data_IF_472375565523
#
_entry.id   IF_472375565523
#
_cell.length_a   1.000
_cell.length_b   1.000
_cell.length_c   1.000
_cell.angle_alpha   90.00
_cell.angle_beta   90.00
_cell.angle_gamma   90.00
#
_symmetry.space_group_name_H-M   'P 1'
#
loop_
_entity.id
_entity.type
_entity.pdbx_description
1 polymer ?
#
# COMPACT_ATOMS: atom_id res chain seq x y z
N UNK A 1 -49.12 62.09 -18.88
CA UNK A 1 -48.25 62.10 -19.00
C UNK A 1 -46.66 62.04 -18.59
N UNK A 2 -46.92 61.79 -17.12
CA UNK A 2 -46.17 62.71 -15.99
C UNK A 2 -45.53 61.39 -15.33
N UNK A 3 -45.76 60.03 -14.78
CA UNK A 3 -45.42 59.17 -13.95
C UNK A 3 -44.84 58.28 -14.69
N UNK A 4 -44.63 57.93 -15.93
CA UNK A 4 -43.84 56.91 -16.87
C UNK A 4 -42.50 57.28 -16.56
N UNK A 5 -41.83 58.30 -16.52
CA UNK A 5 -40.74 58.55 -16.93
C UNK A 5 -39.72 58.40 -16.21
N UNK A 6 -40.30 58.29 -14.63
CA UNK A 6 -39.71 58.14 -12.76
C UNK A 6 -39.41 56.55 -12.81
N UNK A 7 -40.15 55.69 -13.39
CA UNK A 7 -39.97 54.70 -12.88
C UNK A 7 -39.14 53.64 -13.99
N UNK A 8 -38.71 54.09 -14.89
CA UNK A 8 -37.56 53.92 -16.43
C UNK A 8 -36.27 53.87 -15.69
N UNK A 9 -36.46 55.50 -15.39
CA UNK A 9 -34.91 55.65 -14.35
C UNK A 9 -34.49 55.56 -13.31
N UNK A 10 -35.00 54.59 -12.73
CA UNK A 10 -35.28 53.95 -11.30
C UNK A 10 -34.44 52.59 -11.59
N UNK A 11 -35.22 51.95 -12.52
CA UNK A 11 -35.03 50.81 -13.09
C UNK A 11 -33.43 50.37 -13.57
N UNK A 12 -33.11 51.69 -14.43
CA UNK A 12 -31.45 51.80 -15.23
C UNK A 12 -30.53 52.08 -13.95
N UNK A 13 -30.94 52.36 -12.96
CA UNK A 13 -29.95 53.35 -12.12
C UNK A 13 -29.41 52.11 -10.98
N UNK A 14 -30.73 50.96 -10.84
CA UNK A 14 -29.98 49.52 -10.29
C UNK A 14 -29.93 48.80 -10.80
N UNK A 15 -29.91 48.57 -12.11
CA UNK A 15 -29.30 47.85 -12.93
C UNK A 15 -27.74 48.43 -13.09
N UNK A 16 -27.62 49.54 -13.24
CA UNK A 16 -25.79 49.88 -13.34
C UNK A 16 -24.89 49.95 -12.21
N UNK A 17 -25.78 49.86 -11.04
CA UNK A 17 -25.72 49.75 -9.49
C UNK A 17 -24.99 48.39 -9.36
N UNK A 18 -25.44 46.90 -10.04
CA UNK A 18 -25.24 45.50 -9.92
C UNK A 18 -23.94 45.22 -11.18
N UNK A 19 -23.07 46.08 -11.99
CA UNK A 19 -22.61 46.14 -12.76
C UNK A 19 -20.94 46.24 -12.40
N UNK A 20 -20.90 46.82 -11.44
CA UNK A 20 -19.71 47.85 -11.12
C UNK A 20 -19.54 47.45 -9.75
N UNK A 21 -20.13 46.19 -9.27
CA UNK A 21 -19.21 45.25 -8.34
C UNK A 21 -17.96 44.73 -8.79
N UNK A 22 -16.93 45.30 -9.26
CA UNK A 22 -15.57 44.22 -9.50
C UNK A 22 -15.94 42.90 -8.63
N UNK A 23 -15.93 41.94 -8.52
CA UNK A 23 -15.63 40.54 -9.02
C UNK A 23 -14.71 40.60 -8.89
N UNK A 24 -13.74 40.51 -8.03
CA UNK A 24 -12.64 40.36 -7.10
C UNK A 24 -12.61 38.67 -7.53
N UNK A 25 -12.50 38.46 -8.53
CA UNK A 25 -12.03 36.76 -8.91
C UNK A 25 -10.80 36.54 -8.47
N UNK A 26 -10.12 36.03 -7.16
CA UNK A 26 -8.88 35.93 -6.48
C UNK A 26 -9.06 35.10 -7.42
N UNK A 27 -7.92 34.54 -8.80
CA UNK A 27 -7.34 33.65 -9.06
C UNK A 27 -6.64 32.89 -7.98
N UNK A 28 -6.82 32.10 -7.17
CA UNK A 28 -6.34 31.43 -6.21
C UNK A 28 -5.37 31.14 -6.90
N UNK A 29 -3.96 31.05 -6.94
CA UNK A 29 -2.73 30.07 -7.69
C UNK A 29 -3.06 29.04 -7.06
N UNK A 30 -2.88 28.36 -8.51
CA UNK A 30 -2.45 26.42 -8.32
C UNK A 30 -1.80 26.57 -6.99
N UNK A 31 -2.30 25.35 -5.99
CA UNK A 31 -0.84 25.15 -4.94
C UNK A 31 0.06 24.85 -5.36
N UNK A 32 1.42 25.30 -4.77
CA UNK A 32 2.52 24.41 -5.33
C UNK A 32 2.81 23.42 -4.28
N UNK A 33 3.23 22.44 -5.65
CA UNK A 33 3.58 21.34 -4.07
C UNK A 33 4.72 21.19 -3.72
N UNK A 34 4.41 20.38 -2.14
CA UNK A 34 5.07 20.27 -0.57
C UNK A 34 6.94 20.39 -1.56
N UNK A 35 7.42 20.81 -0.04
CA UNK A 35 9.13 19.98 -0.68
C UNK A 35 9.76 19.20 0.01
N UNK A 36 9.61 18.23 -0.85
CA UNK A 36 9.96 16.71 -0.66
C UNK A 36 11.54 16.46 -0.15
N UNK A 37 11.62 16.02 1.14
CA UNK A 37 13.45 15.64 1.38
C UNK A 37 13.71 14.95 0.28
N UNK A 38 15.08 15.17 -0.12
CA UNK A 38 16.05 14.44 -1.17
C UNK A 38 16.23 12.81 -0.24
N UNK A 39 16.36 12.01 -1.36
CA UNK A 39 16.65 10.92 -1.25
C UNK A 39 18.63 10.50 -1.08
N UNK A 40 19.22 10.78 0.13
CA UNK A 40 20.64 10.73 0.92
C UNK A 40 21.02 9.70 0.92
N UNK A 41 22.42 9.17 0.87
CA UNK A 41 23.47 8.73 1.26
C UNK A 41 22.76 8.28 3.18
N UNK A 42 22.16 8.85 3.67
CA UNK A 42 21.51 8.72 4.88
C UNK A 42 20.60 7.66 5.08
N UNK A 43 19.96 7.28 3.42
CA UNK A 43 18.47 6.13 3.63
C UNK A 43 19.32 5.16 4.08
N UNK A 44 20.43 4.49 4.51
CA UNK A 44 21.13 3.47 4.12
C UNK A 44 21.52 3.47 5.98
N UNK A 45 21.60 4.67 6.89
CA UNK A 45 21.81 4.48 7.86
C UNK A 45 20.74 4.36 8.84
N UNK A 46 19.27 4.40 8.32
CA UNK A 46 18.11 4.01 9.26
C UNK A 46 17.15 3.50 7.84
N UNK A 47 16.77 2.78 8.87
CA UNK A 47 15.75 1.78 7.76
C UNK A 47 14.04 2.80 7.80
N UNK A 48 13.41 2.75 6.53
CA UNK A 48 12.08 3.93 6.23
C UNK A 48 11.29 2.98 7.35
N UNK A 49 10.52 3.94 8.10
CA UNK A 49 9.40 4.03 9.12
C UNK A 49 8.33 3.37 8.76
N UNK A 50 7.56 3.38 7.46
CA UNK A 50 6.90 3.02 6.83
C UNK A 50 6.98 1.20 6.23
N UNK A 51 8.18 1.21 5.24
CA UNK A 51 8.64 -0.11 4.83
C UNK A 51 10.25 0.33 4.68
N UNK A 52 10.50 -1.16 5.21
CA UNK A 52 12.10 -1.39 4.64
C UNK A 52 12.58 -3.07 3.68
N UNK A 53 13.04 -2.60 2.82
CA UNK A 53 13.13 -3.84 2.32
C UNK A 53 14.97 -3.94 2.02
N UNK A 54 15.62 -4.80 2.47
CA UNK A 54 17.48 -4.61 2.18
C UNK A 54 17.39 -5.15 1.16
N UNK A 55 16.70 -6.33 0.23
CA UNK A 55 16.69 -6.47 -1.02
C UNK A 55 15.24 -7.05 -1.93
N UNK A 56 14.87 -7.21 -2.86
CA UNK A 56 13.50 -7.61 -3.29
C UNK A 56 13.00 -7.32 -4.74
N UNK A 57 11.64 -7.56 -5.34
CA UNK A 57 11.37 -7.42 -6.55
C UNK A 57 10.66 -5.80 -5.94
N UNK A 58 10.63 -4.83 -6.16
CA UNK A 58 9.65 -3.12 -6.02
C UNK A 58 9.17 -2.56 -7.33
N UNK A 59 7.91 -2.32 -7.32
CA UNK A 59 7.18 -1.81 -8.53
C UNK A 59 7.34 -0.30 -8.30
N UNK A 60 7.75 0.13 -9.30
CA UNK A 60 7.89 1.56 -9.20
C UNK A 60 7.40 2.31 -10.09
N UNK A 61 6.30 3.69 -9.83
CA UNK A 61 5.60 4.03 -10.35
C UNK A 61 5.89 4.29 -11.68
N UNK A 62 4.94 4.29 -12.85
CA UNK A 62 5.59 4.73 -14.29
C UNK A 62 7.00 3.83 -15.29
N UNK A 63 7.30 2.74 -14.58
CA UNK A 63 8.57 2.43 -14.80
C UNK A 63 8.12 0.34 -14.74
N UNK A 64 7.49 0.46 -13.44
CA UNK A 64 7.48 -1.33 -13.74
C UNK A 64 8.47 -1.73 -12.66
N UNK A 65 8.29 -3.11 -12.07
CA UNK A 65 8.97 -4.09 -11.24
C UNK A 65 10.47 -4.13 -11.80
N UNK A 66 11.79 -3.61 -10.17
CA UNK A 66 12.49 -3.85 -10.66
C UNK A 66 13.28 -4.55 -9.51
N UNK A 67 14.37 -5.44 -9.41
CA UNK A 67 15.11 -5.55 -7.99
C UNK A 67 15.84 -4.57 -7.57
N UNK A 68 16.00 -4.51 -6.38
CA UNK A 68 16.95 -3.49 -5.31
C UNK A 68 16.44 -3.44 -3.61
N UNK A 69 16.90 -2.66 -3.49
CA UNK A 69 16.42 -2.43 -1.95
C UNK A 69 15.39 -1.03 -1.55
N UNK A 70 14.43 -1.36 -0.80
CA UNK A 70 13.52 -0.15 -0.98
C UNK A 70 12.65 0.59 0.45
N UNK A 71 12.92 1.46 0.55
CA UNK A 71 13.04 2.01 1.81
C UNK A 71 11.58 2.94 1.66
N UNK A 72 10.53 3.01 2.60
CA UNK A 72 9.29 4.18 2.32
C UNK A 72 9.14 4.67 3.48
N UNK A 73 9.32 5.93 3.67
CA UNK A 73 9.12 6.61 4.80
C UNK A 73 8.28 7.32 4.68
N UNK A 74 7.20 7.90 6.24
CA UNK A 74 6.11 8.77 6.24
C UNK A 74 6.73 10.01 6.36
N UNK A 75 5.78 11.02 5.56
CA UNK A 75 6.08 11.83 6.24
C UNK A 75 4.99 12.94 6.85
N UNK A 76 5.10 14.40 7.26
CA UNK A 76 3.90 15.27 7.47
C UNK A 76 2.52 14.84 6.23
N UNK A 77 1.56 15.22 7.20
CA UNK A 77 0.49 15.22 6.34
C UNK A 77 0.24 14.52 5.69
N UNK A 78 0.56 12.92 5.86
CA UNK A 78 0.16 11.76 4.96
C UNK A 78 0.86 11.77 3.44
N UNK A 79 1.76 12.78 3.33
CA UNK A 79 2.65 12.66 2.68
C UNK A 79 3.34 11.03 2.49
N UNK A 80 4.78 10.83 1.15
CA UNK A 80 5.21 9.58 1.47
C UNK A 80 6.62 10.28 0.77
N UNK A 81 7.88 9.43 1.04
CA UNK A 81 8.98 9.48 0.34
C UNK A 81 9.45 8.24 0.09
N UNK A 82 9.39 7.48 -1.01
CA UNK A 82 9.70 6.18 -1.85
C UNK A 82 11.18 6.68 -2.05
N UNK A 83 12.75 5.76 -1.46
CA UNK A 83 13.92 5.81 -2.16
C UNK A 83 14.20 4.32 -2.55
N UNK A 84 14.14 4.15 -3.75
CA UNK A 84 14.42 2.45 -4.40
C UNK A 84 16.34 2.90 -5.14
N UNK A 85 17.22 1.92 -4.62
CA UNK A 85 18.42 1.42 -5.23
C UNK A 85 18.12 -0.13 -5.80
N UNK A 86 18.35 0.30 -7.47
CA UNK A 86 18.62 -1.54 -7.99
C UNK A 86 19.51 -1.66 -7.71
N UNK A 87 19.67 -3.18 -7.88
CA UNK A 87 20.54 -4.66 -7.36
C UNK A 87 21.78 -4.25 -8.28
N UNK A 88 21.75 -3.64 -9.85
CA UNK A 88 22.25 -3.27 -10.49
C UNK A 88 22.44 -1.66 -10.93
N UNK A 89 23.36 -0.70 -11.36
CA UNK A 89 23.67 0.53 -11.37
C UNK A 89 24.23 1.23 -9.82
N UNK A 90 24.10 2.96 -10.29
CA UNK A 90 24.04 3.20 -8.76
C UNK A 90 22.91 4.67 -8.77
N UNK A 91 22.08 4.25 -10.29
CA UNK A 91 21.06 5.11 -10.01
C UNK A 91 19.74 4.93 -9.41
N UNK A 92 19.59 5.41 -8.51
CA UNK A 92 18.11 5.20 -7.53
C UNK A 92 16.61 5.69 -7.84
N UNK A 93 16.02 5.60 -7.69
CA UNK A 93 14.79 5.93 -8.13
C UNK A 93 13.86 6.76 -6.72
N UNK A 94 13.59 7.92 -6.56
CA UNK A 94 12.90 8.65 -5.46
C UNK A 94 11.31 9.04 -6.32
N UNK A 95 10.64 8.20 -5.41
CA UNK A 95 8.83 8.58 -5.35
C UNK A 95 8.57 9.45 -4.55
N UNK A 96 8.01 10.69 -4.75
CA UNK A 96 7.23 11.54 -3.97
C UNK A 96 5.66 11.59 -4.24
N UNK A 97 5.61 10.81 -3.10
CA UNK A 97 3.90 10.97 -2.74
C UNK A 97 3.21 11.75 -2.11
N UNK A 98 2.66 12.51 -2.93
CA UNK A 98 1.44 13.83 -2.24
C UNK A 98 0.32 13.72 -1.78
N UNK A 99 0.12 13.54 -0.47
CA UNK A 99 -1.68 12.97 -0.73
C UNK A 99 -1.65 14.22 -0.90
N UNK A 100 -3.35 14.59 -1.52
CA UNK A 100 -3.85 15.27 -2.15
C UNK A 100 -4.92 15.52 -1.71
N UNK A 101 -5.79 14.30 -0.96
CA UNK A 101 -6.78 14.14 -0.53
C UNK A 101 -7.42 15.09 1.22
N UNK A 102 -5.82 15.02 1.67
CA UNK A 102 -5.29 15.66 3.05
C UNK A 102 -4.86 17.26 2.50
N UNK A 103 -4.82 17.31 1.70
CA UNK A 103 -4.44 19.15 0.92
C UNK A 103 -6.10 19.42 0.74
N UNK A 104 -6.66 18.60 0.02
CA UNK A 104 -8.03 19.37 -0.77
C UNK A 104 -7.77 19.65 -2.12
N UNK A 105 -6.99 19.38 -2.53
CA UNK A 105 -7.17 19.88 -3.60
C UNK A 105 -8.36 19.57 -4.65
N UNK A 106 -8.62 20.52 -5.35
CA UNK A 106 -9.97 20.07 -6.28
C UNK A 106 -9.20 19.38 -7.85
N UNK A 107 -10.37 19.20 -8.46
CA UNK A 107 -10.14 18.56 -9.96
C UNK A 107 -9.15 19.32 -10.56
N UNK A 108 -9.32 20.44 -10.85
CA UNK A 108 -8.63 21.62 -11.88
C UNK A 108 -6.94 21.93 -11.47
N UNK A 109 -6.52 22.07 -10.10
CA UNK A 109 -5.30 21.73 -9.32
C UNK A 109 -4.55 20.26 -10.04
N UNK A 110 -5.25 19.77 -9.53
CA UNK A 110 -4.57 17.94 -9.96
C UNK A 110 -4.24 17.62 -11.18
N UNK A 111 -5.27 18.08 -12.23
CA UNK A 111 -5.29 18.21 -13.76
C UNK A 111 -3.89 19.42 -13.97
N UNK A 112 -3.64 20.71 -13.90
CA UNK A 112 -2.48 21.51 -13.28
C UNK A 112 -0.79 20.36 -13.44
N UNK A 113 -1.02 19.72 -12.61
CA UNK A 113 0.40 18.93 -12.16
C UNK A 113 0.42 18.03 -12.77
N UNK A 114 -0.64 16.93 -13.67
CA UNK A 114 -0.26 16.64 -15.00
C UNK A 114 0.87 16.75 -15.48
N UNK A 115 0.65 17.91 -16.28
CA UNK A 115 1.56 18.21 -17.34
C UNK A 115 3.34 18.70 -16.58
N UNK A 116 2.74 18.05 -15.40
CA UNK A 116 4.33 18.48 -14.42
C UNK A 116 5.36 17.33 -14.13
N UNK A 117 4.52 16.23 -14.69
CA UNK A 117 4.65 15.03 -14.99
C UNK A 117 4.40 14.30 -13.34
N UNK A 118 3.64 14.91 -12.29
CA UNK A 118 2.94 13.85 -11.19
C UNK A 118 1.85 13.09 -11.90
N UNK A 119 1.39 11.95 -11.47
CA UNK A 119 0.96 11.07 -11.60
C UNK A 119 -0.15 11.00 -10.87
N UNK A 120 -1.83 10.70 -10.66
CA UNK A 120 -2.90 10.23 -10.10
C UNK A 120 -2.49 9.01 -9.38
N UNK A 121 -3.00 8.78 -8.28
CA UNK A 121 -2.32 7.31 -7.63
C UNK A 121 -3.80 6.89 -6.44
N UNK A 122 -4.16 5.41 -6.61
CA UNK A 122 -4.45 5.85 -5.49
C UNK A 122 -4.07 4.75 -4.30
N UNK A 123 -3.33 5.88 -3.08
CA UNK A 123 -2.60 5.30 -2.17
C UNK A 123 -2.62 3.68 -1.48
N UNK A 124 -3.76 3.29 -1.52
CA UNK A 124 -4.05 1.67 -1.39
C UNK A 124 -3.54 0.83 -1.99
N UNK A 125 -3.33 1.12 -3.48
CA UNK A 125 -2.95 -0.05 -4.58
C UNK A 125 -1.35 -0.02 -4.22
N UNK A 126 -0.43 1.06 -3.77
CA UNK A 126 0.57 1.34 -3.12
C UNK A 126 0.93 1.21 -1.99
N UNK A 127 0.62 -0.08 -1.07
CA UNK A 127 0.51 0.16 0.28
C UNK A 127 0.97 1.52 0.89
N UNK A 128 0.16 2.22 0.95
CA UNK A 128 0.43 3.52 1.36
C UNK A 128 -1.20 3.28 2.00
N UNK A 129 -1.72 4.50 2.87
CA UNK A 129 -3.08 5.04 3.00
C UNK A 129 -4.11 5.12 1.60
N UNK A 130 -5.38 3.98 1.88
CA UNK A 130 -6.42 3.93 1.79
C UNK A 130 -7.42 5.58 0.72
N UNK A 131 -5.96 6.39 0.07
CA UNK A 131 -6.53 7.59 0.23
C UNK A 131 -5.73 8.45 -1.49
N UNK A 132 -6.39 9.20 -1.96
CA UNK A 132 -5.64 9.75 -3.13
C UNK A 132 -4.23 10.63 -3.35
N UNK A 133 -3.26 10.36 -4.22
CA UNK A 133 -2.23 11.05 -4.05
C UNK A 133 -1.69 11.23 -5.84
N UNK A 134 -0.63 12.21 -5.40
CA UNK A 134 -0.28 12.51 -6.33
C UNK A 134 1.56 12.10 -6.57
N UNK A 135 1.82 11.48 -7.39
CA UNK A 135 3.25 10.65 -7.20
C UNK A 135 4.10 11.23 -8.46
N UNK A 136 5.51 11.64 -8.27
CA UNK A 136 6.11 11.57 -9.09
C UNK A 136 7.54 10.76 -8.49
N UNK A 137 8.31 11.03 -10.19
CA UNK A 137 9.35 10.32 -9.92
C UNK A 137 10.69 11.10 -9.83
N UNK A 138 12.06 10.60 -9.17
CA UNK A 138 13.12 11.67 -9.21
C UNK A 138 14.09 10.60 -9.33
N UNK A 139 15.52 10.59 -10.16
CA UNK A 139 16.89 10.31 -9.98
C UNK A 139 17.27 10.67 -8.73
N UNK A 140 17.80 9.74 -8.03
CA UNK A 140 19.14 10.29 -7.02
C UNK A 140 20.54 9.03 -7.06
N UNK A 141 21.34 9.47 -6.42
CA UNK A 141 22.53 8.82 -6.70
C UNK A 141 22.60 7.71 -5.35
N UNK A 142 22.73 6.56 -5.49
CA UNK A 142 22.45 5.34 -4.42
C UNK A 142 24.03 5.16 -4.13
N UNK A 143 24.58 5.54 -2.69
CA UNK A 143 25.71 5.19 -2.13
C UNK A 143 26.24 3.66 -2.37
N UNK A 144 26.32 3.06 -3.63
CA UNK A 144 26.84 1.46 -3.46
C UNK A 144 27.58 1.19 -2.28
N UNK A 145 27.52 -0.24 -1.65
CA UNK A 145 28.32 -0.57 -0.77
C UNK A 145 29.64 -0.91 -1.64
N UNK A 146 30.93 -0.50 -1.56
CA UNK A 146 32.12 -0.85 -2.54
C UNK A 146 32.12 -2.18 -2.90
N UNK A 147 31.93 -2.65 -4.22
CA UNK A 147 31.51 -3.28 -4.93
C UNK A 147 32.75 -4.74 -3.94
N UNK A 148 31.83 -5.68 -3.36
CA UNK A 148 32.10 -7.10 -3.20
C UNK A 148 33.11 -7.34 -4.55
N UNK A 149 34.43 -7.58 -4.62
CA UNK A 149 34.62 -8.04 -5.71
C UNK A 149 33.62 -9.03 -6.60
N UNK A 150 33.53 -8.42 -7.70
CA UNK A 150 32.82 -9.51 -8.93
C UNK A 150 34.03 -10.35 -9.27
N UNK A 151 34.08 -11.69 -8.81
CA UNK A 151 34.97 -12.89 -9.68
C UNK A 151 34.68 -12.31 -11.32
N UNK A 152 35.01 -11.73 -11.97
CA UNK A 152 35.58 -12.51 -13.34
C UNK A 152 34.74 -13.09 -14.12
N UNK A 153 33.98 -13.36 -15.04
CA UNK A 153 33.68 -14.35 -15.54
C UNK A 153 34.45 -14.92 -16.41
N UNK A 154 35.10 -16.27 -15.35
CA UNK A 154 35.68 -17.09 -16.33
C UNK A 154 34.88 -17.64 -16.95
N UNK A 155 35.50 -18.01 -18.64
CA UNK A 155 35.31 -18.92 -19.98
C UNK A 155 34.29 -19.97 -19.45
N UNK A 156 32.60 -19.76 -19.97
CA UNK A 156 31.92 -20.83 -19.84
C UNK A 156 32.21 -22.12 -20.11
N UNK A 157 32.76 -22.97 -19.88
CA UNK A 157 32.84 -24.44 -20.10
C UNK A 157 31.12 -24.88 -20.46
N UNK A 158 30.95 -24.85 -21.60
CA UNK A 158 30.01 -25.71 -21.81
C UNK A 158 29.51 -26.64 -20.86
N UNK A 159 28.90 -26.91 -19.81
CA UNK A 159 28.85 -27.73 -18.80
C UNK A 159 27.97 -28.75 -19.22
N UNK A 160 28.10 -30.12 -19.61
CA UNK A 160 27.96 -31.33 -19.66
C UNK A 160 26.80 -31.02 -18.10
N UNK A 161 25.62 -31.01 -18.38
CA UNK A 161 25.24 -31.12 -16.66
C UNK A 161 25.34 -32.18 -16.36
N UNK A 162 26.08 -32.69 -15.41
CA UNK A 162 26.07 -33.62 -14.31
C UNK A 162 24.63 -34.42 -14.08
N UNK A 163 23.93 -34.76 -14.17
CA UNK A 163 22.62 -35.38 -13.64
C UNK A 163 22.59 -36.14 -12.62
N UNK A 164 22.75 -35.03 -11.24
CA UNK A 164 22.90 -35.37 -10.36
C UNK A 164 21.91 -34.93 -9.38
N UNK A 165 21.04 -35.11 -8.32
CA UNK A 165 19.53 -35.02 -7.62
C UNK A 165 20.45 -33.80 -7.19
N UNK A 166 19.23 -32.54 -7.20
CA UNK A 166 19.06 -31.17 -7.26
C UNK A 166 18.34 -31.24 -5.91
N UNK A 167 18.22 -29.96 -4.46
CA UNK A 167 16.79 -29.67 -4.13
C UNK A 167 15.55 -29.14 -4.90
N UNK A 168 14.63 -29.45 -4.48
CA UNK A 168 13.25 -29.26 -5.62
C UNK A 168 12.38 -29.25 -4.48
N UNK A 169 11.65 -27.96 -4.77
CA UNK A 169 10.42 -27.85 -3.74
C UNK A 169 9.02 -28.28 -5.17
N UNK A 170 8.33 -29.19 -4.22
CA UNK A 170 7.41 -30.29 -5.10
C UNK A 170 6.19 -29.68 -4.84
N UNK A 171 5.82 -28.53 -3.67
CA UNK A 171 4.24 -28.16 -3.40
C UNK A 171 4.83 -26.83 -2.62
N UNK A 172 3.09 -26.22 -2.69
CA UNK A 172 2.97 -25.02 -1.57
C UNK A 172 1.79 -25.24 -1.36
N UNK A 173 1.46 -26.14 -0.14
CA UNK A 173 0.13 -25.83 0.35
C UNK A 173 -0.61 -24.72 0.85
N UNK A 174 -1.71 -24.19 0.52
CA UNK A 174 -2.58 -22.98 1.32
C UNK A 174 -4.02 -23.85 1.72
N UNK A 175 -4.04 -23.66 3.28
CA UNK A 175 -5.24 -23.22 3.82
C UNK A 175 -6.13 -22.44 4.42
N UNK A 176 -6.81 -21.89 4.60
CA UNK A 176 -7.71 -22.15 2.83
C UNK A 176 -7.12 -20.99 1.72
N UNK A 177 -7.84 -21.96 0.67
CA UNK A 177 -7.70 -21.02 -0.64
C UNK A 177 -8.82 -19.89 -0.61
N UNK A 178 -9.81 -20.17 -0.30
CA UNK A 178 -11.06 -19.36 0.01
C UNK A 178 -11.73 -18.47 0.50
N UNK A 179 -11.98 -17.06 0.78
CA UNK A 179 -13.00 -16.52 1.81
C UNK A 179 -13.18 -15.62 2.03
N UNK A 180 -13.68 -14.82 2.69
CA UNK A 180 -13.76 -13.52 2.77
C UNK A 180 -13.01 -12.60 3.32
N UNK A 181 -12.44 -11.21 3.18
CA UNK A 181 -11.54 -10.80 3.83
C UNK A 181 -12.04 -10.19 5.66
N UNK A 182 -11.44 -10.18 6.85
CA UNK A 182 -9.97 -10.91 5.97
C UNK A 182 -9.52 -11.98 6.80
N UNK A 183 -8.48 -12.60 5.84
CA UNK A 183 -8.66 -13.58 5.88
C UNK A 183 -7.20 -14.51 5.97
N UNK A 184 -7.35 -15.31 7.23
CA UNK A 184 -5.81 -15.83 7.70
C UNK A 184 -5.70 -17.70 7.10
N UNK A 185 -4.55 -17.57 5.81
CA UNK A 185 -4.18 -18.52 5.23
C UNK A 185 -2.49 -19.17 6.10
N UNK A 186 -2.74 -20.46 6.25
CA UNK A 186 -1.34 -21.40 6.60
C UNK A 186 -0.98 -21.69 5.43
N UNK A 187 0.30 -21.57 5.14
CA UNK A 187 0.83 -22.18 4.24
C UNK A 187 2.00 -23.16 4.54
N UNK A 188 2.11 -24.43 3.63
CA UNK A 188 3.00 -25.57 4.11
C UNK A 188 3.82 -25.88 2.76
N UNK A 189 5.30 -25.80 2.85
CA UNK A 189 6.41 -26.15 1.75
C UNK A 189 6.70 -27.52 1.74
N UNK A 190 6.69 -28.05 0.93
CA UNK A 190 7.12 -29.20 0.69
C UNK A 190 8.05 -29.58 -0.39
N UNK A 191 9.41 -29.20 -0.26
CA UNK A 191 10.75 -29.33 -0.45
C UNK A 191 11.95 -30.53 -0.18
N UNK A 192 12.29 -31.10 -0.98
CA UNK A 192 13.81 -32.25 -0.60
C UNK A 192 14.81 -31.89 -1.07
N UNK A 193 15.73 -32.34 -0.64
CA UNK A 193 17.11 -31.97 -1.21
C UNK A 193 17.54 -33.47 -1.09
N UNK A 194 17.61 -34.27 -2.02
CA UNK A 194 18.45 -35.55 -2.24
C UNK A 194 19.46 -36.10 -2.35
N UNK A 195 20.47 -34.82 -2.14
CA UNK A 195 21.60 -34.99 -1.63
C UNK A 195 22.16 -35.60 -0.35
N UNK A 196 23.11 -36.62 -0.54
CA UNK A 196 23.53 -37.06 1.20
C UNK A 196 24.26 -36.01 1.62
N UNK A 197 23.40 -36.20 2.97
CA UNK A 197 23.16 -34.84 3.82
C UNK A 197 22.62 -34.00 3.85
N UNK A 198 21.92 -33.70 2.59
CA UNK A 198 21.15 -32.27 2.06
C UNK A 198 20.06 -32.15 2.87
N UNK A 199 19.83 -30.71 3.23
CA UNK A 199 18.69 -30.38 3.94
C UNK A 199 18.24 -29.14 3.06
N UNK A 200 17.14 -28.83 3.48
CA UNK A 200 16.85 -27.73 3.22
C UNK A 200 16.69 -26.74 4.75
N UNK A 201 17.42 -25.64 4.70
CA UNK A 201 18.23 -24.50 5.56
C UNK A 201 16.67 -23.52 5.51
N UNK A 202 16.47 -22.95 4.39
CA UNK A 202 15.46 -21.42 4.54
C UNK A 202 14.67 -21.64 3.81
N UNK A 203 13.27 -21.45 4.03
CA UNK A 203 12.02 -21.35 3.07
C UNK A 203 11.63 -19.30 3.11
N UNK A 204 11.28 -18.98 1.83
CA UNK A 204 11.27 -17.47 1.71
C UNK A 204 9.90 -17.83 1.04
N UNK A 205 8.66 -17.37 1.80
CA UNK A 205 7.35 -17.38 1.06
C UNK A 205 7.54 -15.87 0.61
N UNK A 206 6.41 -15.83 -0.54
CA UNK A 206 5.94 -14.50 -1.11
C UNK A 206 4.57 -14.66 -0.71
N UNK A 207 3.69 -13.86 -0.37
CA UNK A 207 2.17 -13.94 -0.27
C UNK A 207 1.57 -13.28 -1.19
N UNK A 208 2.11 -12.58 -2.00
CA UNK A 208 1.58 -11.91 -3.18
C UNK A 208 1.00 -10.44 -2.71
N UNK A 209 0.97 -10.35 -1.53
CA UNK A 209 0.40 -8.71 -1.27
C UNK A 209 1.03 -8.22 -0.16
N UNK A 210 1.24 -6.98 0.30
CA UNK A 210 1.47 -6.76 1.80
C UNK A 210 0.38 -5.63 2.06
N UNK A 211 -0.14 -6.83 3.01
CA UNK A 211 -1.67 -6.06 3.89
C UNK A 211 -1.70 -6.34 4.90
N UNK A 212 -2.16 -5.08 6.13
CA UNK A 212 -2.13 -5.30 7.41
C UNK A 212 -0.80 -4.74 8.26
N UNK A 213 -0.06 -4.35 7.42
CA UNK A 213 1.28 -4.71 8.11
C UNK A 213 2.38 -5.68 8.05
N UNK A 214 1.94 -6.55 7.46
CA UNK A 214 2.55 -7.56 7.25
C UNK A 214 3.50 -7.43 5.97
N UNK A 215 4.91 -7.97 5.65
CA UNK A 215 5.51 -8.23 5.00
C UNK A 215 5.19 -9.27 3.65
N UNK A 216 5.52 -9.03 2.59
CA UNK A 216 5.04 -9.58 1.45
C UNK A 216 5.89 -10.72 1.53
N UNK A 217 7.12 -10.15 1.94
CA UNK A 217 8.58 -11.41 1.77
C UNK A 217 8.70 -11.96 3.19
N UNK A 218 8.64 -13.49 3.54
CA UNK A 218 8.98 -13.95 4.50
C UNK A 218 10.21 -15.00 4.94
N UNK A 219 11.43 -14.73 5.63
CA UNK A 219 12.30 -15.42 5.85
C UNK A 219 12.36 -15.95 6.69
N UNK A 220 12.17 -17.86 7.11
CA UNK A 220 12.49 -18.60 8.03
C UNK A 220 12.74 -20.02 7.58
N UNK A 221 13.37 -20.61 8.99
CA UNK A 221 13.75 -22.11 9.12
C UNK A 221 12.21 -23.23 9.22
N UNK A 222 11.31 -23.09 9.49
CA UNK A 222 9.79 -23.67 9.35
C UNK A 222 9.67 -23.57 7.69
N UNK A 223 9.11 -24.79 7.77
CA UNK A 223 8.25 -24.62 6.54
C UNK A 223 6.60 -24.54 6.26
N UNK A 224 6.52 -24.51 7.57
CA UNK A 224 5.04 -23.79 7.89
C UNK A 224 5.14 -22.03 8.20
N UNK A 225 3.94 -21.64 7.61
CA UNK A 225 4.03 -19.79 7.63
C UNK A 225 2.54 -19.36 7.40
N UNK A 226 2.02 -18.64 8.38
CA UNK A 226 0.84 -17.96 8.04
C UNK A 226 0.72 -17.02 7.52
N UNK A 227 -0.12 -15.69 7.33
CA UNK A 227 -0.15 -14.70 6.54
C UNK A 227 -1.77 -14.09 6.64
N UNK A 228 -2.25 -12.98 6.82
CA UNK A 228 -3.81 -12.49 6.31
C UNK A 228 -3.92 -11.18 5.79
N UNK A 229 -4.67 -12.09 4.98
CA UNK A 229 -5.00 -10.79 3.33
C UNK A 229 -6.11 -10.19 3.91
N UNK A 230 -5.98 -8.75 3.98
CA UNK A 230 -6.75 -7.72 4.53
C UNK A 230 -7.80 -7.80 3.63
N UNK A 231 -7.51 -7.47 2.13
CA UNK A 231 -7.82 -6.81 1.48
C UNK A 231 -8.85 -8.23 -0.01
N UNK A 232 -9.83 -7.96 -0.24
CA UNK A 232 -10.48 -8.63 -1.56
C UNK A 232 -9.68 -8.66 -2.39
N UNK A 233 -9.42 -9.92 -2.95
CA UNK A 233 -8.00 -9.99 -4.33
C UNK A 233 -7.73 -11.45 -4.84
N UNK A 234 -7.34 -11.57 -5.92
CA UNK A 234 -6.77 -13.07 -6.31
C UNK A 234 -5.40 -12.82 -6.25
N UNK A 235 -4.65 -13.17 -5.04
CA UNK A 235 -3.38 -13.52 -4.92
C UNK A 235 -2.37 -14.76 -5.26
N UNK A 236 -1.49 -14.75 -5.44
CA UNK A 236 -0.15 -15.67 -5.97
C UNK A 236 0.64 -16.05 -4.74
N UNK A 237 0.58 -16.82 -4.39
CA UNK A 237 1.93 -16.98 -2.74
C UNK A 237 2.51 -18.08 -3.89
N UNK A 238 4.24 -17.55 -3.83
CA UNK A 238 5.15 -18.58 -3.87
C UNK A 238 6.49 -18.31 -3.05
N UNK A 239 6.53 -19.71 -3.24
CA UNK A 239 8.12 -20.19 -2.10
C UNK A 239 9.48 -20.76 -3.14
N UNK A 240 9.88 -19.97 -2.61
CA UNK A 240 11.47 -20.35 -2.77
C UNK A 240 12.54 -21.20 -1.42
N UNK A 241 13.35 -22.06 -1.91
CA UNK A 241 13.41 -22.52 -1.40
C UNK A 241 15.54 -22.61 -0.84
N UNK A 242 16.56 -22.73 0.23
CA UNK A 242 17.79 -22.57 0.06
C UNK A 242 17.79 -24.21 0.73
N UNK A 243 18.79 -24.79 -0.01
CA UNK A 243 19.62 -25.95 0.57
C UNK A 243 20.70 -25.54 1.29
N UNK A 244 21.49 -26.43 2.44
CA UNK A 244 22.32 -26.30 2.86
C UNK A 244 23.69 -25.95 1.85
N UNK A 245 23.75 -26.52 1.02
CA UNK A 245 25.00 -25.64 -0.10
C UNK A 245 24.78 -24.07 -0.61
N UNK A 246 23.46 -23.43 0.08
CA UNK A 246 23.19 -21.87 -0.39
C UNK A 246 22.69 -21.82 -1.71
N UNK A 247 21.97 -22.77 -2.05
CA UNK A 247 21.30 -22.48 -3.51
C UNK A 247 19.90 -22.38 -3.51
N UNK A 248 19.37 -21.36 -4.13
CA UNK A 248 18.05 -20.93 -3.82
C UNK A 248 17.66 -22.14 -5.26
N UNK A 249 16.40 -22.35 -5.13
CA UNK A 249 15.36 -23.10 -5.79
C UNK A 249 14.22 -22.46 -5.83
N UNK A 250 13.79 -22.23 -7.13
CA UNK A 250 12.02 -22.08 -7.49
C UNK A 250 11.74 -23.10 -8.10
N UNK A 251 10.31 -23.42 -8.09
CA UNK A 251 9.54 -24.02 -9.43
C UNK A 251 7.89 -23.49 -9.40
N UNK A 252 7.71 -23.73 -10.39
CA UNK A 252 5.97 -23.33 -10.70
C UNK A 252 4.75 -24.45 -9.97
N UNK A 253 5.59 -25.52 -9.26
CA UNK A 253 4.82 -26.28 -8.22
C UNK A 253 5.03 -25.98 -7.03
N UNK A 254 5.12 -24.65 -6.43
CA UNK A 254 5.43 -24.31 -5.69
C UNK A 254 4.90 -22.48 -5.57
N UNK A 255 3.59 -23.18 -6.44
CA UNK A 255 2.66 -21.65 -6.17
C UNK A 255 1.74 -22.17 -5.72
N UNK A 256 0.59 -20.84 -5.09
CA UNK A 256 -0.56 -20.94 -4.32
C UNK A 256 -1.53 -20.23 -5.09
N UNK A 257 -3.04 -20.11 -4.87
CA UNK A 257 -3.97 -18.91 -5.65
C UNK A 257 -4.92 -18.84 -4.83
N UNK A 258 -4.80 -17.85 -4.03
CA UNK A 258 -5.77 -17.55 -3.01
C UNK A 258 -6.62 -16.18 -3.66
N UNK A 259 -7.91 -16.65 -3.07
CA UNK A 259 -9.27 -15.74 -3.71
C UNK A 259 -9.64 -15.54 -2.28
N UNK A 260 -9.97 -14.05 -2.18
CA UNK A 260 -10.20 -12.98 -1.12
C UNK A 260 -11.74 -12.64 -1.58
N UNK A 261 -12.93 -12.43 -1.26
CA UNK A 261 -13.87 -11.86 -1.40
C UNK A 261 -14.06 -11.08 -0.44
N UNK A 262 -14.77 -9.72 -0.82
CA UNK A 262 -14.98 -8.26 -0.05
C UNK A 262 -16.43 -8.97 1.31
N UNK A 263 -16.05 -8.40 1.49
CA UNK A 263 -17.64 -8.54 2.95
C UNK A 263 -18.47 -7.86 2.42
N UNK A 264 -19.90 -8.92 3.20
CA UNK A 264 -21.55 -8.15 2.28
C UNK A 264 -21.08 -6.94 2.99
N UNK A 265 -21.86 -6.08 2.45
CA UNK A 265 -22.11 -4.30 3.21
C UNK A 265 -22.90 -5.17 3.94
N UNK A 266 -23.04 -4.19 5.49
CA UNK A 266 -23.62 -4.43 6.33
C UNK A 266 -24.99 -3.06 5.93
N UNK A 267 -26.00 -3.90 5.65
CA UNK A 267 -26.78 -2.18 5.80
C UNK A 267 -27.43 -2.15 7.11
N UNK A 268 -26.66 -1.25 7.45
CA UNK A 268 -26.80 0.42 8.91
C UNK A 268 -28.07 -0.41 9.27
N UNK A 269 -27.82 -1.19 10.76
CA UNK A 269 -28.87 -0.60 11.64
C UNK A 269 -29.54 0.58 11.82
N UNK A 270 -30.40 1.17 11.09
CA UNK A 270 -30.50 2.70 11.09
C UNK A 270 -30.03 3.16 12.94
N UNK A 271 -29.07 3.91 13.32
CA UNK A 271 -29.27 4.86 14.35
C UNK A 271 -30.22 5.59 14.34
N UNK A 272 -31.42 5.33 15.33
CA UNK A 272 -32.67 6.13 15.87
C UNK A 272 -31.79 7.38 16.40
N UNK A 273 -32.34 8.52 15.01
CA UNK A 273 -32.17 9.66 15.46
C UNK A 273 -32.17 10.40 16.57
N UNK A 274 -32.99 9.71 17.39
CA UNK A 274 -33.47 10.66 18.89
C UNK A 274 -33.85 9.00 20.37
N UNK A 275 -32.74 9.19 21.12
CA UNK A 275 -33.15 8.69 22.44
C UNK A 275 -34.75 9.28 23.01
N UNK A 276 -35.79 8.85 22.91
CA UNK A 276 -36.83 9.06 23.33
C UNK A 276 -37.00 10.09 24.92
N UNK A 277 -37.38 11.52 24.59
CA UNK A 277 -37.33 12.32 25.02
C UNK A 277 -37.76 11.79 26.94
N UNK A 278 -36.67 11.43 27.31
CA UNK A 278 -37.23 11.04 29.00
C UNK A 278 -37.83 11.84 29.97
N UNK A 279 -38.98 12.72 29.49
CA UNK A 279 -40.17 13.59 30.55
C UNK A 279 -40.37 12.25 31.36
N UNK A 280 -39.90 12.91 32.47
CA UNK A 280 -40.75 12.61 33.95
C UNK A 280 -39.93 12.35 34.87
N UNK A 281 -39.34 13.27 35.80
CA UNK A 281 -39.05 13.29 37.19
C UNK A 281 -39.12 12.15 37.94
N UNK A 282 -38.35 11.28 38.25
CA UNK A 282 -37.99 10.44 38.94
C UNK A 282 -37.26 10.80 40.07
N UNK A 283 -37.58 10.79 41.59
CA UNK A 283 -35.98 11.09 42.45
C UNK A 283 -35.02 10.69 42.77
N UNK A 284 -34.00 11.14 42.96
CA UNK A 284 -32.74 10.97 43.63
C UNK A 284 -33.04 9.74 44.92
N UNK A 285 -32.50 8.62 44.29
CA UNK A 285 -32.48 7.92 45.36
C UNK A 285 -31.12 6.96 45.31
N UNK A 286 -29.85 7.58 45.90
CA UNK A 286 -28.75 7.50 45.49
C UNK A 286 -28.59 5.81 45.68
N UNK A 287 -27.50 5.04 44.73
CA UNK A 287 -27.46 3.90 44.76
C UNK A 287 -26.15 3.68 43.75
N UNK A 288 -24.95 3.14 43.90
CA UNK A 288 -23.61 2.76 43.27
C UNK A 288 -23.75 1.42 42.61
N UNK A 289 -23.42 1.26 41.77
CA UNK A 289 -22.50 -0.52 41.01
C UNK A 289 -22.62 -0.32 39.51
N UNK A 290 -22.26 -0.19 38.53
CA UNK A 290 -21.91 -0.17 36.90
C UNK A 290 -22.49 -1.22 36.64
N UNK A 291 -22.95 -0.87 34.43
CA UNK A 291 -23.70 -2.10 34.37
C UNK A 291 -22.69 -2.85 33.64
N UNK A 292 -22.78 -4.15 33.22
CA UNK A 292 -21.69 -4.56 32.86
C UNK A 292 -22.34 -6.02 32.72
N UNK A 293 -23.75 -5.89 31.82
CA UNK A 293 -24.35 -7.81 31.84
C UNK A 293 -25.36 -6.98 30.34
N UNK A 294 -24.62 -7.03 28.72
CA UNK A 294 -25.32 -7.16 27.86
C UNK A 294 -25.66 -8.55 27.23
N UNK A 295 -26.75 -8.57 27.55
CA UNK A 295 -27.44 -9.78 27.40
C UNK A 295 -27.48 -10.60 25.53
N UNK A 296 -26.61 -11.63 25.41
CA UNK A 296 -26.99 -12.42 24.33
C UNK A 296 -28.11 -13.20 24.35
N UNK A 297 -29.15 -12.95 23.63
CA UNK A 297 -29.68 -14.30 23.44
C UNK A 297 -30.67 -14.11 21.79
N UNK A 298 -30.58 -14.57 21.51
CA UNK A 298 -31.37 -15.20 19.87
C UNK A 298 -30.99 -14.57 18.74
N UNK A 299 -30.03 -14.99 17.81
CA UNK A 299 -30.52 -15.23 16.48
C UNK A 299 -30.68 -16.80 16.62
N UNK A 300 -32.00 -17.02 16.11
CA UNK A 300 -32.58 -18.51 15.23
C UNK A 300 -32.15 -18.27 14.13
N UNK A 301 -31.40 -19.23 13.74
CA UNK A 301 -31.38 -19.58 12.01
C UNK A 301 -32.46 -20.62 10.84
N UNK A 302 -33.03 -19.97 10.59
CA UNK A 302 -34.20 -21.11 9.56
C UNK A 302 -32.95 -21.10 8.35
#
# INVERSE_FOLDING_TARGET
>A
MKNTALSVIIILFYFSIFLSYPFTTFAEGTPNPPAFPTCESKIFTNPGDWAHYDSGWHTILGIGSREGRDDVYQLTQGNFLQCFCPVEGTEGIQTNWWNIQRQGLNEEEIHSFFNQGWQKEDGGDWNLYNETYLAKNVTFSCVQATPTLTLTPTPTPSVTTPSGPISKCFDLEAQPTDGTAPLTVKFTGHADDPVTGGKIKEYRFDFGDASGGQSQVWFQTDRTAYHRYELSGTYTANLRIQDNAGNWRESDDCKATIIVHAQPPVLAASSPKELPSTGANILILIGLVPIGYYIYQRFKIV
#
